data_IF_225758051069
#
_entry.id   IF_225758051069
#
_cell.length_a   1.000
_cell.length_b   1.000
_cell.length_c   1.000
_cell.angle_alpha   90.00
_cell.angle_beta   90.00
_cell.angle_gamma   90.00
#
_symmetry.space_group_name_H-M   'P 1'
#
loop_
_entity.id
_entity.type
_entity.pdbx_description
1 polymer ?
#
# COMPACT_ATOMS: atom_id res chain seq x y z
N UNK A 1 11.71 24.67 -12.40
CA UNK A 1 12.30 23.60 -11.85
C UNK A 1 10.96 22.40 -11.96
N UNK A 2 10.51 21.09 -13.01
CA UNK A 2 9.54 20.62 -12.75
C UNK A 2 10.33 19.51 -11.24
N UNK A 3 9.08 19.62 -10.34
CA UNK A 3 9.50 18.59 -9.20
C UNK A 3 9.22 17.42 -9.91
N UNK A 4 10.25 16.51 -10.54
CA UNK A 4 10.06 15.15 -11.11
C UNK A 4 9.88 14.25 -10.04
N UNK A 5 8.43 13.67 -10.33
CA UNK A 5 7.90 12.66 -9.58
C UNK A 5 8.92 11.42 -9.27
N UNK A 6 8.63 11.25 -8.06
CA UNK A 6 9.47 9.96 -7.91
C UNK A 6 9.54 9.01 -8.50
N UNK A 7 10.56 8.53 -9.66
CA UNK A 7 10.33 6.94 -10.06
C UNK A 7 10.91 5.73 -9.09
N UNK A 8 10.48 4.90 -9.48
CA UNK A 8 11.15 3.70 -8.58
C UNK A 8 12.08 3.47 -9.45
N UNK A 9 13.54 2.91 -8.65
CA UNK A 9 14.63 2.51 -8.92
C UNK A 9 14.78 1.06 -9.59
N UNK A 10 13.75 0.30 -9.33
CA UNK A 10 13.01 -1.17 -9.80
C UNK A 10 11.40 -1.48 -9.84
N UNK A 11 11.02 -1.23 -11.07
CA UNK A 11 9.85 -0.91 -12.18
C UNK A 11 9.06 -2.65 -10.77
N UNK A 12 7.53 -2.17 -10.83
CA UNK A 12 7.03 -3.10 -9.95
C UNK A 12 6.39 -3.88 -11.03
N UNK A 13 6.43 -5.17 -10.85
CA UNK A 13 5.84 -6.08 -11.41
C UNK A 13 4.33 -5.86 -12.31
N UNK A 14 3.65 -5.39 -11.61
CA UNK A 14 2.27 -4.57 -11.24
C UNK A 14 2.13 -3.41 -10.58
N UNK A 15 0.98 -2.42 -11.04
CA UNK A 15 0.48 -1.27 -10.99
C UNK A 15 -0.96 -1.16 -10.75
N UNK A 16 -2.12 -1.87 -9.91
CA UNK A 16 -3.50 -1.00 -9.82
C UNK A 16 -3.73 -0.19 -9.09
N UNK A 17 -4.19 1.24 -9.32
CA UNK A 17 -5.03 1.97 -8.30
C UNK A 17 -6.32 1.89 -8.91
N UNK A 18 -7.13 1.29 -7.58
CA UNK A 18 -8.99 1.75 -7.61
C UNK A 18 -9.07 3.65 -7.76
N UNK A 19 -9.89 3.42 -9.34
CA UNK A 19 -10.60 4.73 -9.16
C UNK A 19 -11.77 4.32 -8.71
N UNK A 20 -12.10 4.91 -7.32
CA UNK A 20 -13.39 4.79 -6.78
C UNK A 20 -14.85 4.95 -7.89
N UNK A 21 -15.51 3.90 -7.62
CA UNK A 21 -16.70 3.86 -8.69
C UNK A 21 -17.43 5.55 -8.23
N UNK A 22 -17.24 6.21 -7.19
CA UNK A 22 -17.80 7.19 -7.19
C UNK A 22 -17.01 8.40 -7.68
N UNK A 23 -15.60 8.10 -7.88
CA UNK A 23 -14.74 8.79 -8.92
C UNK A 23 -14.92 8.91 -10.28
N UNK A 24 -15.50 7.59 -10.90
CA UNK A 24 -16.12 7.28 -12.19
C UNK A 24 -17.24 8.43 -12.24
N UNK A 25 -18.21 7.33 -11.60
CA UNK A 25 -19.20 8.68 -12.28
C UNK A 25 -19.55 10.03 -11.65
N UNK A 26 -18.87 10.48 -10.94
CA UNK A 26 -18.77 11.67 -10.52
C UNK A 26 -17.61 12.20 -11.85
N UNK A 27 -17.29 12.11 -12.57
CA UNK A 27 -16.55 12.11 -13.67
C UNK A 27 -17.57 12.37 -14.97
N UNK A 28 -18.45 11.03 -15.27
CA UNK A 28 -18.97 10.95 -16.15
C UNK A 28 -20.26 11.75 -15.82
N UNK A 29 -20.80 12.38 -14.57
CA UNK A 29 -21.96 13.28 -14.73
C UNK A 29 -21.00 14.93 -14.75
N UNK A 30 -19.59 15.15 -14.51
CA UNK A 30 -19.21 16.50 -14.73
C UNK A 30 -18.70 16.38 -16.12
N UNK A 31 -18.23 15.47 -17.43
CA UNK A 31 -18.60 15.70 -18.33
C UNK A 31 -19.75 15.77 -19.38
N UNK A 32 -20.63 15.23 -18.53
CA UNK A 32 -22.23 15.36 -19.01
C UNK A 32 -22.95 16.81 -18.95
N UNK A 33 -22.58 17.95 -17.31
CA UNK A 33 -22.33 18.51 -16.94
C UNK A 33 -21.98 19.79 -17.97
N UNK A 34 -20.84 19.93 -18.28
CA UNK A 34 -19.66 20.62 -18.63
C UNK A 34 -20.54 20.64 -20.22
N UNK A 35 -20.91 19.45 -20.94
CA UNK A 35 -21.63 19.42 -21.80
C UNK A 35 -22.95 20.32 -22.02
N UNK A 36 -23.47 20.14 -21.28
CA UNK A 36 -25.21 20.73 -20.78
C UNK A 36 -25.00 22.67 -20.60
N UNK A 37 -23.52 22.77 -20.05
CA UNK A 37 -23.40 24.77 -19.73
C UNK A 37 -22.84 24.81 -20.87
N UNK A 38 -22.40 24.51 -22.00
CA UNK A 38 -21.72 24.75 -23.48
C UNK A 38 -23.13 24.78 -23.77
N UNK A 39 -23.78 24.19 -23.97
CA UNK A 39 -25.46 24.07 -24.69
C UNK A 39 -26.29 25.02 -24.26
N UNK A 40 -26.10 25.13 -22.64
CA UNK A 40 -27.40 25.98 -22.45
C UNK A 40 -26.80 28.13 -21.70
N UNK A 41 -25.45 28.15 -22.45
CA UNK A 41 -24.71 29.44 -22.15
C UNK A 41 -24.82 30.20 -20.68
N UNK A 42 -25.02 29.24 -19.96
CA UNK A 42 -25.15 29.60 -18.27
C UNK A 42 -23.99 29.49 -17.64
N UNK A 43 -23.24 30.75 -17.09
CA UNK A 43 -22.06 31.21 -16.49
C UNK A 43 -22.21 30.52 -14.99
N UNK A 44 -23.14 30.70 -14.04
CA UNK A 44 -23.58 30.07 -12.98
C UNK A 44 -23.25 28.80 -12.74
N UNK A 45 -23.49 28.12 -13.83
CA UNK A 45 -22.76 26.36 -13.34
C UNK A 45 -21.60 26.01 -13.92
N UNK A 46 -21.10 26.87 -14.71
CA UNK A 46 -19.45 26.98 -14.69
C UNK A 46 -18.58 26.66 -13.87
N UNK A 47 -19.29 27.50 -12.65
CA UNK A 47 -18.49 28.00 -11.65
C UNK A 47 -18.58 26.79 -10.74
N UNK A 48 -19.28 26.68 -10.70
CA UNK A 48 -20.01 25.03 -9.65
C UNK A 48 -19.50 23.65 -9.79
N UNK A 49 -18.99 23.45 -11.56
CA UNK A 49 -18.25 22.47 -12.03
C UNK A 49 -16.78 22.55 -11.59
N UNK A 50 -16.11 23.85 -11.90
CA UNK A 50 -15.04 24.14 -11.45
C UNK A 50 -14.57 24.06 -9.65
N UNK A 51 -15.41 24.34 -9.23
CA UNK A 51 -15.61 23.77 -7.63
C UNK A 51 -15.21 22.75 -7.92
N UNK A 52 -16.15 21.92 -8.30
CA UNK A 52 -16.27 20.59 -8.19
C UNK A 52 -15.20 19.66 -8.65
N UNK A 53 -14.55 20.27 -9.74
CA UNK A 53 -13.30 19.70 -10.01
C UNK A 53 -12.42 20.01 -9.33
N UNK A 54 -11.98 20.85 -8.39
CA UNK A 54 -11.06 21.36 -7.68
C UNK A 54 -11.60 20.50 -6.43
N UNK A 55 -12.71 19.97 -5.54
CA UNK A 55 -12.68 19.20 -4.79
C UNK A 55 -12.15 17.55 -5.38
N UNK A 56 -12.20 17.37 -6.51
CA UNK A 56 -12.53 16.06 -7.28
C UNK A 56 -10.73 16.02 -7.40
N UNK A 57 -9.74 17.09 -7.68
CA UNK A 57 -8.43 16.99 -7.50
C UNK A 57 -7.83 15.98 -6.25
N UNK A 58 -8.33 16.92 -5.26
CA UNK A 58 -7.85 16.24 -3.98
C UNK A 58 -7.93 14.60 -4.04
N UNK A 59 -8.55 14.05 -4.14
CA UNK A 59 -9.24 12.46 -3.70
C UNK A 59 -7.80 11.69 -4.81
N UNK A 60 -7.59 12.34 -6.29
CA UNK A 60 -7.16 11.99 -7.45
C UNK A 60 -5.34 12.10 -6.91
N UNK A 61 -5.08 12.97 -6.02
CA UNK A 61 -3.84 13.67 -5.30
C UNK A 61 -3.39 12.81 -3.95
N UNK A 62 -4.77 12.48 -3.62
CA UNK A 62 -4.84 11.19 -2.38
C UNK A 62 -4.05 9.89 -2.96
N UNK A 63 -4.70 9.52 -4.16
CA UNK A 63 -4.10 8.47 -4.54
C UNK A 63 -2.42 8.20 -5.54
N UNK A 64 -2.62 9.34 -5.99
CA UNK A 64 -1.08 10.26 -6.24
C UNK A 64 -0.24 9.81 -5.16
N UNK A 65 -0.33 10.21 -4.00
CA UNK A 65 0.39 10.27 -2.90
C UNK A 65 0.66 9.00 -2.02
N UNK A 66 -0.07 8.36 -2.05
CA UNK A 66 -0.21 6.76 -1.68
C UNK A 66 1.15 5.99 -2.16
N UNK A 67 1.06 6.16 -3.81
CA UNK A 67 1.86 5.38 -4.55
C UNK A 67 3.10 5.96 -4.64
N UNK A 68 3.32 7.40 -4.76
CA UNK A 68 4.65 8.31 -4.85
C UNK A 68 5.01 7.37 -2.98
N UNK A 69 4.79 7.61 -2.14
CA UNK A 69 5.30 6.96 -0.64
C UNK A 69 5.73 5.80 -0.98
N UNK A 70 5.03 5.01 -1.70
CA UNK A 70 5.74 3.63 -2.08
C UNK A 70 6.93 3.79 -2.72
N UNK A 71 6.77 3.89 -3.72
CA UNK A 71 7.92 4.60 -4.52
C UNK A 71 9.21 5.36 -3.94
N UNK A 72 8.84 5.91 -2.79
CA UNK A 72 10.12 6.77 -1.85
C UNK A 72 10.39 5.41 -0.87
N UNK A 73 9.35 4.62 -0.62
CA UNK A 73 9.78 3.78 0.80
C UNK A 73 10.44 2.40 -0.13
N UNK A 74 10.29 2.06 -1.68
CA UNK A 74 11.17 0.96 -2.78
C UNK A 74 12.17 1.25 -2.76
N UNK A 75 12.75 2.66 -3.25
CA UNK A 75 14.01 3.22 -3.20
C UNK A 75 15.12 3.37 -2.27
N UNK A 76 14.40 3.65 -1.25
CA UNK A 76 15.37 3.62 0.51
C UNK A 76 15.82 1.81 0.64
N UNK A 77 14.95 0.84 0.60
CA UNK A 77 15.55 -0.30 0.03
C UNK A 77 16.23 -0.72 -0.36
N UNK A 78 17.27 -2.11 -0.37
CA UNK A 78 17.49 -3.46 -1.59
C UNK A 78 16.59 -3.99 -1.86
N UNK A 79 15.73 -3.80 -2.89
CA UNK A 79 14.27 -4.51 -3.46
C UNK A 79 14.53 -4.63 -4.61
N UNK A 80 14.35 -6.31 -4.75
CA UNK A 80 14.53 -7.18 -5.66
C UNK A 80 13.54 -7.33 -6.68
N UNK A 81 12.23 -7.35 -6.01
CA UNK A 81 11.29 -7.32 -6.65
C UNK A 81 9.60 -6.89 -5.90
N UNK A 82 8.94 -6.07 -6.58
CA UNK A 82 7.87 -5.00 -6.20
C UNK A 82 6.44 -5.68 -6.88
N UNK A 83 5.21 -5.44 -6.34
CA UNK A 83 3.81 -4.67 -7.02
C UNK A 83 3.31 -3.59 -6.05
N UNK A 84 2.69 -3.23 -6.73
CA UNK A 84 1.57 -2.22 -6.06
C UNK A 84 -0.37 -2.40 -6.15
N UNK A 85 -0.59 -2.79 -5.44
CA UNK A 85 -2.24 -2.88 -5.49
C UNK A 85 -3.34 -2.14 -4.39
N UNK A 86 -4.02 -1.03 -4.96
CA UNK A 86 -4.50 -0.62 -4.26
C UNK A 86 -4.48 -0.03 -2.90
N UNK A 87 -3.35 0.85 -3.05
CA UNK A 87 -2.73 1.02 -1.58
C UNK A 87 -2.11 0.49 -0.45
N UNK A 88 -1.35 -0.85 -0.77
CA UNK A 88 -1.05 -2.03 -0.72
C UNK A 88 0.53 -2.73 -1.68
N UNK A 89 1.54 -2.23 -0.94
CA UNK A 89 3.18 -2.11 -1.63
C UNK A 89 3.40 -3.73 -1.35
N UNK A 90 3.58 -4.69 -1.99
CA UNK A 90 4.46 -6.24 -1.55
C UNK A 90 5.77 -5.98 -2.07
N UNK A 91 7.33 -5.87 -1.04
CA UNK A 91 8.21 -6.16 -2.22
C UNK A 91 8.89 -7.44 -1.39
N UNK A 92 9.75 -7.96 -2.23
CA UNK A 92 10.94 -8.98 -1.64
C UNK A 92 12.17 -8.37 -1.29
N UNK A 93 12.47 -8.22 -0.48
CA UNK A 93 13.97 -8.45 0.26
C UNK A 93 14.59 -9.16 0.45
N UNK A 94 16.11 -8.52 0.03
CA UNK A 94 17.10 -10.03 0.14
C UNK A 94 17.04 -11.22 1.12
N UNK A 95 17.30 -12.48 0.87
CA UNK A 95 17.20 -13.33 1.96
C UNK A 95 15.65 -13.87 2.12
N UNK A 96 14.75 -13.68 1.34
CA UNK A 96 13.76 -14.15 1.00
C UNK A 96 12.31 -13.74 2.22
N UNK A 97 12.52 -11.83 1.97
CA UNK A 97 11.92 -11.65 3.23
C UNK A 97 11.21 -10.60 2.28
N UNK A 98 9.27 -10.71 2.96
CA UNK A 98 8.28 -10.01 2.72
C UNK A 98 8.48 -8.69 3.51
N UNK A 99 8.33 -7.61 2.65
CA UNK A 99 7.91 -6.48 3.27
C UNK A 99 6.79 -5.94 2.66
N UNK A 100 5.34 -5.49 3.35
CA UNK A 100 4.25 -5.23 3.21
C UNK A 100 3.81 -3.89 3.72
N UNK A 101 3.68 -2.99 3.05
CA UNK A 101 3.67 -1.70 3.41
C UNK A 101 1.80 -1.36 2.89
N UNK A 102 0.97 -0.95 4.34
CA UNK A 102 -0.20 -0.02 3.53
C UNK A 102 -0.10 1.06 3.78
N UNK A 103 0.11 1.88 2.69
CA UNK A 103 0.08 3.24 2.20
C UNK A 103 -1.29 3.89 2.42
N UNK A 104 -2.44 3.38 2.70
CA UNK A 104 -3.61 4.05 2.96
C UNK A 104 -4.14 4.17 4.53
N UNK A 105 -3.39 3.72 6.16
CA UNK A 105 -3.76 3.62 6.43
C UNK A 105 -2.79 5.13 7.34
N UNK A 106 -3.07 6.22 8.13
CA UNK A 106 -2.59 7.18 8.43
C UNK A 106 -1.12 7.12 9.48
N UNK A 107 -1.49 5.76 10.62
CA UNK A 107 -0.20 5.62 10.95
C UNK A 107 0.32 4.44 9.52
N UNK A 108 1.03 4.39 8.90
CA UNK A 108 1.93 3.88 8.20
C UNK A 108 2.35 2.46 8.49
N UNK A 109 1.17 1.27 8.45
CA UNK A 109 2.09 -0.07 8.94
C UNK A 109 2.80 -0.89 7.75
N UNK A 110 3.75 -1.18 8.60
CA UNK A 110 4.57 -2.00 7.72
C UNK A 110 4.81 -3.57 8.43
N UNK A 111 4.20 -5.06 7.37
CA UNK A 111 4.51 -5.84 7.79
C UNK A 111 5.50 -6.35 7.28
N UNK A 112 6.72 -7.59 8.43
CA UNK A 112 7.72 -8.39 7.58
C UNK A 112 7.16 -9.92 8.27
N UNK A 113 7.52 -10.44 6.76
CA UNK A 113 7.57 -12.11 7.21
C UNK A 113 8.31 -12.65 6.01
N UNK A 114 9.30 -13.96 6.85
CA UNK A 114 10.23 -14.71 6.10
C UNK A 114 9.39 -15.73 4.93
N UNK A 115 9.48 -15.67 3.90
CA UNK A 115 8.75 -16.15 2.53
C UNK A 115 9.15 -18.01 2.41
N UNK A 116 8.30 -18.71 3.38
CA UNK A 116 8.81 -19.99 3.51
C UNK A 116 7.53 -20.87 2.90
N UNK A 117 6.73 -20.35 2.74
CA UNK A 117 5.42 -20.95 2.04
C UNK A 117 4.70 -19.76 1.36
N UNK A 118 4.68 -19.50 0.25
CA UNK A 118 3.58 -18.60 -0.62
C UNK A 118 3.11 -19.00 -1.93
N UNK A 119 1.80 -18.95 -1.62
CA UNK A 119 1.12 -20.03 -2.66
C UNK A 119 0.16 -18.38 -3.25
N UNK A 120 0.24 -18.54 -4.28
CA UNK A 120 -1.06 -17.24 -4.88
C UNK A 120 -2.36 -18.60 -5.29
N UNK A 121 -3.18 -17.86 -5.63
CA UNK A 121 -4.98 -17.82 -5.50
C UNK A 121 -5.73 -17.34 -6.62
N UNK A 122 -6.24 -17.20 -7.43
CA UNK A 122 -7.31 -16.85 -8.05
C UNK A 122 -7.79 -15.96 -7.41
N UNK A 123 -7.89 -14.59 -7.33
CA UNK A 123 -9.14 -13.77 -7.03
C UNK A 123 -10.35 -14.61 -7.30
N UNK A 124 -11.32 -15.01 -6.34
CA UNK A 124 -12.66 -15.54 -6.67
C UNK A 124 -13.65 -14.43 -6.45
N UNK A 125 -14.27 -14.08 -7.88
CA UNK A 125 -14.86 -12.76 -7.98
C UNK A 125 -16.24 -12.54 -7.43
N UNK A 126 -16.24 -13.25 -6.25
CA UNK A 126 -17.73 -13.33 -5.44
C UNK A 126 -17.13 -12.65 -4.20
N UNK A 127 -15.71 -12.47 -3.67
CA UNK A 127 -15.58 -11.44 -3.00
C UNK A 127 -14.65 -10.05 -3.33
N UNK A 128 -15.49 -9.33 -4.07
CA UNK A 128 -14.80 -7.84 -3.83
C UNK A 128 -13.88 -7.83 -2.78
N UNK A 129 -12.76 -8.16 -2.70
CA UNK A 129 -11.71 -8.24 -1.98
C UNK A 129 -11.62 -6.85 -1.91
N UNK A 130 -11.89 -6.06 -1.00
CA UNK A 130 -11.26 -4.84 -0.51
C UNK A 130 -9.80 -5.28 -0.28
N UNK A 131 -8.97 -4.67 -0.52
CA UNK A 131 -7.64 -4.65 -1.18
C UNK A 131 -6.82 -4.66 0.30
N UNK A 132 -7.52 -5.49 1.04
CA UNK A 132 -6.58 -5.05 2.42
C UNK A 132 -5.92 -6.65 3.03
N UNK A 133 -4.77 -6.25 3.96
CA UNK A 133 -4.15 -7.82 4.50
C UNK A 133 -5.46 -8.23 5.43
N UNK A 134 -5.13 -9.71 4.98
CA UNK A 134 -6.41 -10.16 5.73
C UNK A 134 -6.00 -11.32 6.29
N UNK A 135 -5.80 -11.54 8.14
CA UNK A 135 -4.86 -12.35 9.10
C UNK A 135 -5.93 -13.49 9.06
N UNK A 136 -5.75 -14.71 9.21
CA UNK A 136 -6.02 -15.90 9.59
C UNK A 136 -5.27 -16.35 10.38
N UNK A 137 -5.61 -16.21 11.82
CA UNK A 137 -4.24 -16.23 12.88
C UNK A 137 -4.38 -17.53 13.60
N UNK A 138 -3.35 -18.21 14.00
CA UNK A 138 -3.99 -19.46 14.64
C UNK A 138 -3.86 -19.55 16.30
N UNK A 139 -3.04 -18.39 16.86
CA UNK A 139 -2.79 -18.04 17.71
C UNK A 139 -3.33 -16.57 18.35
N UNK A 140 -3.58 -16.07 19.42
CA UNK A 140 -3.82 -14.53 19.88
C UNK A 140 -2.61 -14.08 19.89
N UNK A 141 -2.30 -12.26 18.99
CA UNK A 141 -1.53 -11.69 18.67
C UNK A 141 -0.58 -11.91 19.99
N UNK A 142 0.69 -11.85 19.98
CA UNK A 142 1.53 -11.68 20.84
C UNK A 142 2.43 -10.16 21.19
N UNK A 143 1.90 -9.21 21.56
CA UNK A 143 2.50 -8.06 22.05
C UNK A 143 3.80 -8.52 22.41
N UNK A 144 5.14 -8.42 21.80
CA UNK A 144 6.11 -8.00 22.59
C UNK A 144 6.60 -6.76 22.47
N UNK A 145 6.94 -6.02 23.59
CA UNK A 145 7.37 -4.59 23.62
C UNK A 145 9.03 -5.05 24.23
N UNK A 146 9.69 -5.03 22.44
CA UNK A 146 11.09 -5.19 22.41
C UNK A 146 11.55 -4.03 22.99
N UNK A 147 12.30 -3.76 23.51
CA UNK A 147 13.06 -2.46 23.36
C UNK A 147 13.61 -1.80 22.30
N UNK A 148 12.87 -1.47 21.06
CA UNK A 148 13.39 -1.33 20.30
C UNK A 148 13.47 0.26 19.92
N UNK A 149 14.58 0.64 19.90
CA UNK A 149 15.28 1.61 19.73
C UNK A 149 14.32 2.60 19.30
N UNK A 150 14.76 3.98 19.16
CA UNK A 150 13.49 5.24 19.09
C UNK A 150 13.25 5.46 17.74
N UNK A 151 13.31 4.62 17.16
CA UNK A 151 12.79 4.40 15.62
C UNK A 151 11.19 3.81 15.45
N UNK A 152 10.50 3.15 16.31
CA UNK A 152 9.18 2.35 16.19
C UNK A 152 8.03 2.64 17.19
N UNK A 153 6.92 2.72 17.03
CA UNK A 153 5.80 3.11 18.15
C UNK A 153 5.82 1.75 18.97
N UNK A 154 5.91 0.89 17.93
CA UNK A 154 5.21 -0.52 18.55
C UNK A 154 5.29 -1.54 17.55
N UNK A 155 5.70 -2.71 18.20
CA UNK A 155 5.81 -4.14 17.28
C UNK A 155 5.28 -5.14 17.86
N UNK A 156 4.47 -5.57 16.79
CA UNK A 156 3.53 -6.68 17.32
C UNK A 156 3.63 -8.10 16.67
N UNK A 157 3.95 -9.37 17.48
CA UNK A 157 4.36 -10.22 16.72
C UNK A 157 2.68 -11.07 16.13
N UNK A 158 2.63 -11.85 15.11
CA UNK A 158 1.67 -12.81 14.47
C UNK A 158 2.15 -13.70 14.12
N UNK A 159 1.31 -14.85 14.72
CA UNK A 159 1.56 -16.01 13.79
C UNK A 159 0.66 -16.74 13.25
N UNK A 160 0.59 -17.17 12.01
CA UNK A 160 -1.00 -17.23 11.14
C UNK A 160 -0.53 -17.72 9.42
N UNK A 161 -1.67 -17.31 9.14
CA UNK A 161 -1.30 -17.36 7.98
C UNK A 161 -2.16 -15.35 7.78
N UNK A 162 -0.98 -14.84 6.58
CA UNK A 162 -2.06 -13.74 5.82
C UNK A 162 -2.13 -13.88 4.28
N UNK A 163 -2.99 -13.13 4.32
CA UNK A 163 -3.44 -12.99 2.38
C UNK A 163 -3.18 -11.33 2.26
N UNK A 164 -2.36 -11.54 1.20
CA UNK A 164 -2.24 -10.14 1.13
C UNK A 164 -2.01 -9.99 -1.15
N UNK A 165 -2.34 -8.98 -1.62
CA UNK A 165 -1.64 -8.96 -3.01
C UNK A 165 -0.25 -9.65 -3.81
N UNK A 166 -0.98 -10.54 -4.39
CA UNK A 166 0.16 -11.33 -5.45
C UNK A 166 1.16 -10.51 -5.56
N UNK A 167 3.10 -10.66 -5.42
CA UNK A 167 3.89 -9.82 -6.21
C UNK A 167 4.04 -9.94 -7.96
N UNK A 168 3.55 -11.06 -8.48
CA UNK A 168 3.65 -10.97 -9.57
C UNK A 168 2.31 -11.12 -10.18
N UNK A 169 1.67 -10.88 -9.70
CA UNK A 169 0.43 -10.85 -10.69
C UNK A 169 -1.05 -10.04 -10.11
N UNK A 170 -1.77 -9.42 -10.71
CA UNK A 170 -2.39 -8.69 -10.27
C UNK A 170 -4.07 -8.86 -9.94
N UNK A 171 -4.37 -10.06 -10.73
CA UNK A 171 -5.33 -10.64 -10.44
C UNK A 171 -5.56 -11.95 -9.27
N UNK A 172 -4.18 -12.03 -8.51
CA UNK A 172 -3.97 -13.29 -7.29
C UNK A 172 -4.25 -12.47 -6.18
N UNK A 173 -4.14 -13.45 -5.21
CA UNK A 173 -3.55 -13.18 -3.96
C UNK A 173 -3.25 -14.02 -3.40
N UNK A 174 -1.71 -13.43 -2.38
CA UNK A 174 -0.78 -14.76 -1.90
C UNK A 174 -0.88 -14.99 -0.54
N UNK A 175 -0.82 -16.29 -0.30
CA UNK A 175 -0.94 -16.47 1.17
C UNK A 175 0.30 -17.16 1.45
N UNK A 176 0.73 -16.31 2.45
CA UNK A 176 1.95 -16.51 3.61
C UNK A 176 1.42 -17.15 4.37
N UNK A 177 2.22 -18.42 4.68
CA UNK A 177 1.76 -18.92 6.38
C UNK A 177 3.79 -18.90 7.03
N UNK A 178 3.40 -18.31 8.19
CA UNK A 178 4.66 -17.74 9.30
C UNK A 178 4.22 -17.00 10.11
N UNK A 179 5.27 -16.20 10.88
CA UNK A 179 5.23 -15.14 11.44
C UNK A 179 5.63 -13.59 11.23
N UNK A 180 4.58 -12.66 11.48
CA UNK A 180 4.70 -11.89 11.19
C UNK A 180 5.24 -10.70 12.00
N UNK A 181 6.17 -9.23 11.75
CA UNK A 181 5.98 -8.46 12.45
C UNK A 181 5.45 -7.22 11.98
N UNK A 182 4.41 -6.86 13.00
CA UNK A 182 3.27 -5.88 12.53
C UNK A 182 4.24 -4.72 13.62
N UNK A 183 4.46 -3.79 12.74
CA UNK A 183 4.96 -2.44 13.13
C UNK A 183 4.27 -1.13 12.68
N UNK A 184 4.44 -0.32 13.75
CA UNK A 184 3.51 0.78 13.24
C UNK A 184 5.41 1.86 13.49
N UNK A 185 5.66 2.46 12.10
CA UNK A 185 6.73 3.01 11.95
C UNK A 185 6.72 4.48 12.57
N UNK A 186 8.31 5.27 12.54
CA UNK A 186 7.84 6.49 13.06
C UNK A 186 8.31 7.50 11.47
N UNK A 187 8.71 8.47 11.71
CA UNK A 187 8.35 9.45 10.72
C UNK A 187 10.00 9.07 10.02
N UNK A 188 11.22 8.71 11.12
CA UNK A 188 12.33 8.64 10.30
C UNK A 188 12.51 6.99 9.36
N UNK A 189 11.89 5.89 10.06
CA UNK A 189 11.82 4.76 8.72
C UNK A 189 10.84 4.79 8.03
N UNK A 190 9.90 6.26 7.95
CA UNK A 190 8.90 6.68 6.65
C UNK A 190 9.35 7.46 5.65
N UNK A 191 10.41 7.53 6.21
CA UNK A 191 11.20 8.56 4.85
C UNK A 191 12.58 7.41 4.68
N UNK A 192 12.90 6.87 5.21
CA UNK A 192 14.26 6.35 4.87
C UNK A 192 14.11 4.44 5.37
N UNK A 193 13.90 3.35 5.01
CA UNK A 193 13.34 2.39 5.41
C UNK A 193 14.88 1.46 5.86
N UNK A 194 15.81 1.46 5.13
CA UNK A 194 17.41 1.46 5.08
C UNK A 194 17.99 1.42 6.53
N UNK A 195 17.27 2.37 7.03
CA UNK A 195 17.82 3.04 8.44
C UNK A 195 17.20 2.09 9.72
N UNK A 196 16.00 1.43 9.43
CA UNK A 196 15.61 0.68 10.20
C UNK A 196 15.37 -1.25 9.60
N UNK A 197 15.46 -1.29 8.94
CA UNK A 197 15.39 -2.64 8.13
C UNK A 197 16.41 -3.86 8.59
N UNK A 198 17.54 -3.27 8.55
CA UNK A 198 18.19 -4.67 8.94
C UNK A 198 17.79 -5.02 10.71
N UNK A 199 17.97 -3.95 11.17
CA UNK A 199 16.96 -4.05 12.78
C UNK A 199 15.66 -5.13 12.72
N UNK A 200 14.93 -4.39 11.80
CA UNK A 200 13.28 -5.59 12.24
C UNK A 200 14.28 -6.97 11.38
N UNK A 201 15.19 -7.65 10.33
CA UNK A 201 15.10 -8.40 9.75
C UNK A 201 15.59 -9.28 10.63
N UNK A 202 16.57 -8.76 11.89
CA UNK A 202 17.43 -9.12 12.95
C UNK A 202 16.09 -9.69 14.20
N UNK A 203 15.05 -8.78 14.38
CA UNK A 203 13.55 -8.86 15.28
C UNK A 203 13.29 -10.13 14.45
N UNK A 204 13.27 -10.33 12.89
CA UNK A 204 12.12 -11.31 12.47
C UNK A 204 12.82 -12.86 12.79
N UNK A 205 13.73 -12.98 12.58
CA UNK A 205 14.46 -14.27 12.85
C UNK A 205 14.49 -14.40 13.65
N UNK A 206 15.42 -13.54 15.10
CA UNK A 206 14.21 -13.98 15.92
C UNK A 206 13.26 -14.93 16.77
N UNK A 207 12.07 -14.33 16.28
CA UNK A 207 10.83 -14.93 16.66
C UNK A 207 9.97 -15.77 15.52
N UNK A 208 11.19 -16.30 14.31
CA UNK A 208 10.32 -17.09 13.50
C UNK A 208 11.14 -18.50 13.80
N UNK A 209 12.34 -18.82 14.47
CA UNK A 209 12.31 -19.85 15.21
C UNK A 209 11.26 -20.33 16.25
#
# INVERSE_FOLDING_TARGET
>A
MELGKPKPKVEPNYRKESMSWTTMVMMALMVGSIALTIITGQNILTSMVIGALLGMTSELFKSMSSYVLAVNFVNSASVEEWSYNNGIAVMRLPGNILAILDTRLPKRRLYLSQEFSAQSYPLLERRRAKSSINFVTFTKPKTINLDVSHKFKSVKVWKGVIEVPSIKKKREVMRILGAFLEIDLESKCLKELSTCIEELVKMLKSVSL
#
